data_IF_272445374471
#
_entry.id   IF_272445374471
#
_cell.length_a   1.000
_cell.length_b   1.000
_cell.length_c   1.000
_cell.angle_alpha   90.00
_cell.angle_beta   90.00
_cell.angle_gamma   90.00
#
_symmetry.space_group_name_H-M   'P 1'
#
loop_
_entity.id
_entity.type
_entity.pdbx_description
1 polymer ?
#
# COMPACT_ATOMS: atom_id res chain seq x y z
N UNK A 1 -12.21 -17.56 46.00
CA UNK A 1 -11.70 -16.87 46.88
C UNK A 1 -9.96 -16.82 46.88
N UNK A 2 -9.42 -17.86 47.16
CA UNK A 2 -7.48 -17.54 47.35
C UNK A 2 -6.99 -17.15 46.34
N UNK A 3 -7.46 -16.67 45.15
CA UNK A 3 -6.60 -16.07 44.06
C UNK A 3 -6.75 -15.08 44.29
N UNK A 4 -7.72 -14.01 44.90
CA UNK A 4 -7.61 -12.61 45.19
C UNK A 4 -7.04 -12.41 46.50
N UNK A 5 -6.40 -13.27 46.82
CA UNK A 5 -5.50 -12.67 48.31
C UNK A 5 -4.75 -12.59 48.10
N UNK A 6 -3.92 -12.86 46.69
CA UNK A 6 -2.58 -12.30 45.94
C UNK A 6 -2.68 -11.05 45.75
N UNK A 7 -1.01 -10.91 45.93
CA UNK A 7 -0.94 -9.01 45.37
C UNK A 7 -1.14 -9.07 44.48
N UNK A 8 -1.75 -8.00 43.76
CA UNK A 8 -2.40 -7.34 42.50
C UNK A 8 -1.03 -7.85 41.54
N UNK A 9 -0.15 -7.67 41.53
CA UNK A 9 0.96 -8.01 40.42
C UNK A 9 1.46 -9.28 39.92
N UNK A 10 0.39 -9.95 41.10
CA UNK A 10 1.11 -11.39 41.03
C UNK A 10 -0.10 -11.95 40.14
N UNK A 11 -1.50 -11.49 40.35
CA UNK A 11 -2.38 -11.58 39.86
C UNK A 11 -2.32 -11.29 38.40
N UNK A 12 -1.96 -10.20 38.19
CA UNK A 12 -1.59 -9.26 36.88
C UNK A 12 -0.50 -10.22 36.02
N UNK A 13 0.27 -10.52 36.66
CA UNK A 13 1.38 -11.41 36.22
C UNK A 13 0.53 -12.73 35.78
N UNK A 14 0.04 -13.60 36.45
CA UNK A 14 -0.83 -14.68 36.12
C UNK A 14 -1.63 -14.33 35.15
N UNK A 15 -2.47 -13.37 35.10
CA UNK A 15 -3.24 -12.56 33.97
C UNK A 15 -2.67 -12.77 32.61
N UNK A 16 -1.57 -12.13 32.77
CA UNK A 16 -0.51 -11.77 31.06
C UNK A 16 -0.33 -13.42 30.45
N UNK A 17 -0.63 -14.63 31.41
CA UNK A 17 -0.26 -15.69 30.45
C UNK A 17 -1.36 -15.86 29.28
N UNK A 18 -3.06 -15.49 30.00
CA UNK A 18 -4.45 -15.79 29.22
C UNK A 18 -4.37 -15.64 28.07
N UNK A 19 -5.15 -15.93 26.59
CA UNK A 19 -5.60 -15.20 26.13
C UNK A 19 -6.46 -14.24 26.61
N UNK A 20 -6.49 -13.17 26.11
CA UNK A 20 -7.75 -11.71 25.74
C UNK A 20 -9.15 -12.61 26.23
N UNK A 21 -9.60 -13.88 25.46
CA UNK A 21 -10.76 -13.81 25.32
C UNK A 21 -10.91 -14.64 27.25
N UNK A 22 -10.13 -15.22 27.41
CA UNK A 22 -10.10 -15.89 28.99
C UNK A 22 -9.77 -15.04 30.03
N UNK A 23 -8.60 -13.76 29.35
CA UNK A 23 -9.31 -12.94 30.84
C UNK A 23 -10.28 -11.50 30.67
N UNK A 24 -11.01 -11.62 29.63
CA UNK A 24 -12.49 -11.10 29.69
C UNK A 24 -13.40 -12.61 30.70
N UNK A 25 -13.77 -13.22 30.13
CA UNK A 25 -14.28 -14.48 30.87
C UNK A 25 -13.91 -14.48 32.51
N UNK A 26 -12.89 -14.57 32.81
CA UNK A 26 -12.23 -14.29 34.24
C UNK A 26 -12.92 -12.87 35.05
N UNK A 27 -12.96 -11.59 34.37
CA UNK A 27 -13.52 -10.66 34.87
C UNK A 27 -14.75 -10.99 34.98
N UNK A 28 -15.77 -11.66 33.87
CA UNK A 28 -16.92 -11.81 34.69
C UNK A 28 -17.43 -12.59 35.73
N UNK A 29 -16.60 -13.26 36.55
CA UNK A 29 -16.50 -13.89 37.47
C UNK A 29 -17.21 -13.35 38.86
N UNK A 30 -16.58 -12.15 39.32
CA UNK A 30 -16.58 -11.77 40.00
C UNK A 30 -16.57 -10.05 39.87
N UNK A 31 -17.12 -8.87 40.78
CA UNK A 31 -16.33 -7.91 40.85
C UNK A 31 -15.40 -7.34 41.36
N UNK A 32 -14.23 -8.32 42.11
CA UNK A 32 -12.98 -8.27 42.27
C UNK A 32 -12.44 -8.87 41.24
N UNK A 33 -12.37 -9.52 40.18
CA UNK A 33 -12.07 -9.84 39.28
C UNK A 33 -12.28 -9.08 38.09
N UNK A 34 -13.23 -8.42 37.58
CA UNK A 34 -14.03 -7.48 37.11
C UNK A 34 -13.17 -5.72 37.14
N UNK A 35 -12.87 -5.46 38.27
CA UNK A 35 -11.85 -4.42 38.69
C UNK A 35 -10.17 -4.75 38.56
N UNK A 36 -9.96 -5.71 38.58
CA UNK A 36 -8.16 -6.51 38.32
C UNK A 36 -8.37 -6.40 36.71
N UNK A 37 -9.35 -6.53 36.28
CA UNK A 37 -9.58 -6.89 34.47
C UNK A 37 -9.73 -5.84 33.62
N UNK A 38 -9.68 -4.58 34.40
CA UNK A 38 -10.82 -3.03 33.71
C UNK A 38 -10.08 -2.76 32.70
N UNK A 39 -10.16 -1.77 31.89
CA UNK A 39 -9.61 -1.01 30.84
C UNK A 39 -8.49 -0.44 30.97
N UNK A 40 -8.43 0.20 32.44
CA UNK A 40 -7.27 0.64 33.18
C UNK A 40 -6.39 0.10 33.59
N UNK A 41 -5.94 -1.30 33.29
CA UNK A 41 -4.93 -1.95 33.63
C UNK A 41 -4.31 -2.28 32.43
N UNK A 42 -3.47 -1.50 31.85
CA UNK A 42 -3.09 -0.80 30.48
C UNK A 42 -1.52 -2.16 30.47
N UNK A 43 -1.24 -2.37 31.65
CA UNK A 43 -0.06 -3.36 31.79
C UNK A 43 -0.62 -4.75 31.22
N UNK A 44 -1.47 -5.19 32.18
CA UNK A 44 -2.36 -6.78 31.46
C UNK A 44 -2.62 -6.58 29.83
N UNK A 45 -2.87 -5.38 29.54
CA UNK A 45 -3.97 -5.60 27.66
C UNK A 45 -2.54 -5.34 27.21
N UNK A 46 -1.49 -4.68 27.52
CA UNK A 46 -0.59 -4.66 26.89
C UNK A 46 0.47 -6.53 26.53
N UNK A 47 0.43 -7.26 27.81
CA UNK A 47 0.37 -8.39 27.52
C UNK A 47 -0.56 -9.57 26.89
N UNK A 48 -1.73 -9.05 27.01
CA UNK A 48 -2.76 -9.65 26.52
C UNK A 48 -2.48 -9.24 24.57
N UNK A 49 -2.39 -8.08 24.33
CA UNK A 49 -1.92 -7.80 23.08
C UNK A 49 -1.32 -8.48 22.51
N UNK A 50 -0.15 -8.55 22.90
CA UNK A 50 1.33 -9.25 22.70
C UNK A 50 1.10 -10.86 22.33
N UNK A 51 -0.07 -11.36 23.14
CA UNK A 51 -0.11 -12.58 22.87
C UNK A 51 -0.43 -12.76 21.28
N UNK A 52 -1.24 -11.72 20.90
CA UNK A 52 -2.05 -11.65 19.60
C UNK A 52 -1.33 -11.24 18.56
N UNK A 53 -1.01 -9.84 18.50
CA UNK A 53 -0.69 -8.77 17.60
C UNK A 53 1.28 -8.70 17.74
N UNK A 54 1.82 -7.99 16.84
CA UNK A 54 2.96 -7.89 16.66
C UNK A 54 3.57 -6.34 18.10
N UNK A 55 4.28 -6.13 18.70
CA UNK A 55 4.67 -5.10 19.32
C UNK A 55 4.52 -3.59 18.42
N UNK A 56 3.43 -2.52 18.62
CA UNK A 56 3.73 -1.63 18.09
C UNK A 56 5.25 -0.65 17.95
N UNK A 57 5.64 -0.74 19.33
CA UNK A 57 6.84 -0.05 19.05
C UNK A 57 8.34 -0.75 18.52
N UNK A 58 7.72 -2.73 18.38
CA UNK A 58 9.01 -2.92 17.98
C UNK A 58 8.97 -3.11 15.93
N UNK A 59 7.45 -2.60 15.76
CA UNK A 59 7.29 -2.40 14.37
C UNK A 59 7.69 -0.97 14.06
N UNK A 60 7.19 0.19 14.76
CA UNK A 60 7.44 1.51 14.55
C UNK A 60 9.54 1.81 14.72
N UNK A 61 10.14 1.27 15.78
CA UNK A 61 11.23 1.32 15.54
C UNK A 61 11.88 1.08 14.08
N UNK A 62 11.60 -0.06 13.41
CA UNK A 62 11.87 0.02 11.68
C UNK A 62 11.48 0.64 10.79
N UNK A 63 10.68 1.46 11.32
CA UNK A 63 9.99 2.88 10.70
C UNK A 63 11.29 3.91 10.13
N UNK A 64 11.33 5.00 9.08
CA UNK A 64 12.50 5.70 9.71
C UNK A 64 11.87 7.27 10.53
N UNK A 65 13.36 7.75 10.88
CA UNK A 65 13.14 8.76 12.18
C UNK A 65 12.57 8.36 13.02
N UNK A 66 12.34 9.05 14.54
CA UNK A 66 12.13 8.62 15.62
C UNK A 66 10.03 8.95 16.36
N UNK A 67 9.54 7.65 15.74
CA UNK A 67 8.62 7.73 16.20
C UNK A 67 8.38 7.75 17.64
N UNK A 68 7.36 8.47 18.34
CA UNK A 68 6.38 8.25 19.41
C UNK A 68 6.41 7.00 19.88
N UNK A 69 7.22 6.21 21.08
CA UNK A 69 6.72 5.26 21.61
C UNK A 69 4.97 4.93 21.62
N UNK A 70 4.43 3.74 22.17
CA UNK A 70 3.27 3.67 22.52
C UNK A 70 3.01 4.48 23.65
N UNK A 71 3.45 4.87 24.77
CA UNK A 71 3.68 5.74 25.81
C UNK A 71 3.16 6.79 25.60
N UNK A 72 4.19 7.57 24.68
CA UNK A 72 4.02 8.91 24.23
C UNK A 72 3.15 8.99 23.31
N UNK A 73 2.07 8.22 22.81
CA UNK A 73 1.13 8.28 21.54
C UNK A 73 -0.45 8.26 22.52
N UNK A 74 -0.12 7.96 23.95
CA UNK A 74 -1.32 7.56 24.81
C UNK A 74 -1.90 6.21 24.24
N UNK A 75 -1.04 5.42 23.46
CA UNK A 75 -1.43 3.99 22.71
C UNK A 75 -2.24 3.31 23.96
N UNK A 76 -4.08 3.35 23.73
CA UNK A 76 -4.58 2.35 24.57
C UNK A 76 -4.65 1.31 24.08
N UNK A 77 -4.16 -0.22 24.74
CA UNK A 77 -3.71 -1.40 24.70
C UNK A 77 -5.19 -2.23 24.51
N UNK A 78 -5.82 -1.54 25.71
CA UNK A 78 -7.44 -2.58 25.68
C UNK A 78 -8.22 -1.94 24.72
N UNK A 79 -8.26 -0.74 23.73
CA UNK A 79 -8.97 -0.21 22.82
C UNK A 79 -8.82 -0.81 21.89
N UNK A 80 -7.06 -0.65 21.17
CA UNK A 80 -6.63 -1.40 20.28
C UNK A 80 -7.01 -2.52 20.10
N UNK A 81 -6.78 -3.54 21.36
CA UNK A 81 -7.11 -4.65 20.82
C UNK A 81 -8.31 -4.93 20.77
N UNK A 82 -9.77 -4.37 20.86
CA UNK A 82 -10.78 -4.61 21.16
C UNK A 82 -11.46 -4.32 19.67
N UNK A 83 -10.85 -3.16 19.24
CA UNK A 83 -11.07 -2.21 17.78
C UNK A 83 -10.47 -3.52 16.79
N UNK A 84 -9.40 -3.99 16.69
CA UNK A 84 -9.04 -4.89 15.90
C UNK A 84 -9.57 -6.29 15.87
N UNK A 85 -10.21 -6.63 17.14
CA UNK A 85 -10.99 -7.94 17.18
C UNK A 85 -12.31 -7.85 16.40
N UNK A 86 -12.95 -6.44 16.82
CA UNK A 86 -13.97 -6.30 15.97
C UNK A 86 -14.15 -5.90 14.75
N UNK A 87 -13.40 -5.47 14.38
CA UNK A 87 -12.79 -5.42 12.85
C UNK A 87 -12.60 -6.97 12.02
N UNK A 88 -11.70 -7.51 12.46
CA UNK A 88 -11.39 -9.11 12.61
C UNK A 88 -13.05 -9.86 12.08
N UNK A 89 -13.63 -9.68 13.30
CA UNK A 89 -14.63 -10.79 13.09
C UNK A 89 -15.57 -10.19 12.06
N UNK A 90 -15.88 -8.26 12.03
CA UNK A 90 -16.68 -7.97 11.12
C UNK A 90 -16.02 -8.84 9.72
N UNK A 91 -15.26 -8.70 9.04
CA UNK A 91 -14.67 -9.54 7.68
C UNK A 91 -15.21 -10.89 7.73
N UNK A 92 -15.00 -11.57 9.01
CA UNK A 92 -15.64 -12.96 8.85
C UNK A 92 -17.17 -12.62 8.27
N UNK A 93 -17.90 -11.84 8.63
CA UNK A 93 -19.39 -11.73 8.11
C UNK A 93 -19.63 -11.42 6.70
N UNK A 94 -18.60 -11.27 5.88
CA UNK A 94 -18.37 -10.85 4.38
C UNK A 94 -19.23 -9.52 3.85
N UNK A 95 -20.13 -9.25 5.05
CA UNK A 95 -20.59 -7.89 4.27
C UNK A 95 -20.52 -6.43 5.33
N UNK A 96 -19.21 -6.42 5.98
CA UNK A 96 -19.39 -5.63 7.07
C UNK A 96 -18.95 -3.63 6.18
N UNK A 97 -19.05 -3.70 4.57
CA UNK A 97 -18.59 -2.72 4.23
C UNK A 97 -20.05 -1.64 4.08
N UNK A 98 -21.26 -2.30 4.26
CA UNK A 98 -22.78 -1.85 4.24
C UNK A 98 -22.50 -1.38 5.46
N UNK A 99 -21.65 -1.66 6.51
CA UNK A 99 -21.80 -1.47 8.31
C UNK A 99 -21.72 0.31 8.64
N UNK A 100 -22.56 0.74 9.32
CA UNK A 100 -21.97 2.52 9.09
C UNK A 100 -20.28 2.56 10.23
N UNK A 101 -20.16 1.15 10.41
CA UNK A 101 -18.66 1.41 11.51
C UNK A 101 -17.72 1.27 10.43
N UNK A 102 -17.20 0.78 8.85
CA UNK A 102 -16.73 0.54 8.20
C UNK A 102 -15.56 0.70 8.26
N UNK A 103 -15.45 2.35 8.17
CA UNK A 103 -14.41 2.77 7.95
C UNK A 103 -13.52 2.84 8.95
N UNK A 104 -14.20 2.65 10.44
CA UNK A 104 -13.22 1.73 11.92
C UNK A 104 -12.82 0.70 11.80
N UNK A 105 -13.52 0.14 11.10
CA UNK A 105 -12.78 -1.39 10.49
C UNK A 105 -11.81 -1.20 9.68
N UNK A 106 -11.65 -0.74 8.62
CA UNK A 106 -11.02 -0.29 7.72
C UNK A 106 -9.42 0.50 8.26
N UNK A 107 -9.23 1.40 8.84
CA UNK A 107 -8.47 2.22 10.17
C UNK A 107 -7.66 0.93 10.98
N UNK A 108 -8.37 -0.01 11.28
CA UNK A 108 -7.99 -1.35 12.36
C UNK A 108 -7.57 -2.20 11.35
N UNK A 109 -7.89 -2.23 10.22
CA UNK A 109 -6.88 -3.52 9.14
C UNK A 109 -5.97 -2.76 8.60
N UNK A 110 -6.02 -1.22 8.21
CA UNK A 110 -4.90 -0.81 8.62
C UNK A 110 -3.83 -0.45 9.39
N UNK A 111 -4.09 -0.57 10.65
CA UNK A 111 -3.39 0.00 11.73
C UNK A 111 -2.79 -1.97 12.24
N UNK A 112 -3.29 -2.60 11.12
CA UNK A 112 -2.54 -4.27 12.03
C UNK A 112 -1.69 -4.26 10.80
N UNK A 113 -1.53 -3.77 9.24
CA UNK A 113 -0.99 -3.54 8.54
C UNK A 113 0.27 -2.72 8.61
N UNK A 114 0.02 -1.46 9.44
CA UNK A 114 1.08 -0.46 9.76
C UNK A 114 1.84 -1.12 10.84
N UNK A 115 1.17 -1.70 11.79
CA UNK A 115 2.31 -2.13 13.10
C UNK A 115 2.82 -3.60 12.72
N UNK A 116 2.57 -4.41 11.49
CA UNK A 116 3.06 -5.61 11.08
C UNK A 116 4.58 -5.87 11.32
N UNK A 117 5.42 -6.58 11.85
CA UNK A 117 6.83 -7.15 11.94
C UNK A 117 7.33 -7.59 10.51
N UNK A 118 8.22 -7.31 9.74
CA UNK A 118 8.70 -7.85 8.71
C UNK A 118 10.44 -7.96 8.53
N UNK A 119 11.23 -7.79 9.93
CA UNK A 119 12.53 -8.27 9.74
C UNK A 119 12.48 -8.14 11.29
N UNK A 120 13.85 -9.04 11.79
CA UNK A 120 14.13 -9.11 13.06
C UNK A 120 14.49 -7.99 13.29
N UNK A 121 13.84 -7.12 14.38
CA UNK A 121 14.25 -5.85 14.79
C UNK A 121 16.17 -5.97 15.33
N UNK A 122 16.73 -5.45 16.00
CA UNK A 122 18.25 -5.15 17.00
C UNK A 122 18.40 -6.25 18.26
N UNK A 123 17.11 -6.27 18.71
CA UNK A 123 17.29 -7.51 19.87
C UNK A 123 17.16 -8.94 18.98
N UNK A 124 15.93 -9.12 18.18
CA UNK A 124 16.11 -10.62 17.57
C UNK A 124 17.28 -10.52 17.15
N UNK A 125 18.31 -9.84 16.04
CA UNK A 125 19.43 -10.00 15.52
C UNK A 125 20.26 -10.54 16.70
N UNK A 126 20.67 -9.56 17.94
CA UNK A 126 21.63 -9.44 19.01
C UNK A 126 21.07 -10.84 19.82
N UNK A 127 19.73 -11.67 19.55
CA UNK A 127 19.96 -13.33 19.79
C UNK A 127 20.15 -14.28 18.77
N UNK A 128 20.84 -14.01 17.62
CA UNK A 128 21.09 -14.64 16.56
C UNK A 128 19.90 -14.98 15.71
N UNK A 129 19.13 -14.18 15.56
CA UNK A 129 17.80 -14.30 14.37
C UNK A 129 18.73 -13.71 13.33
N UNK A 130 18.46 -14.66 12.09
CA UNK A 130 19.06 -14.38 10.99
C UNK A 130 17.46 -13.56 10.20
N UNK A 131 17.84 -12.50 9.26
CA UNK A 131 16.63 -11.97 8.43
C UNK A 131 16.69 -13.10 7.62
N UNK A 132 15.51 -13.33 6.91
CA UNK A 132 15.16 -14.17 5.51
C UNK A 132 14.39 -13.76 4.56
N UNK A 133 14.59 -14.05 3.20
CA UNK A 133 13.70 -13.92 2.19
C UNK A 133 12.04 -14.14 2.61
N UNK A 134 11.64 -14.37 3.19
CA UNK A 134 10.23 -14.83 3.75
C UNK A 134 10.05 -14.93 5.06
N UNK A 135 9.66 -13.72 6.16
CA UNK A 135 10.12 -13.71 7.51
C UNK A 135 7.93 -13.84 7.82
N UNK A 136 7.43 -13.80 6.76
CA UNK A 136 5.98 -14.07 7.73
C UNK A 136 5.20 -14.52 9.02
N UNK A 137 6.21 -15.80 9.21
CA UNK A 137 5.88 -16.48 10.39
C UNK A 137 6.19 -15.60 11.38
N UNK A 138 7.14 -14.79 11.33
CA UNK A 138 7.71 -14.03 12.46
C UNK A 138 6.87 -12.68 12.96
N UNK A 139 5.61 -12.73 12.09
CA UNK A 139 4.92 -11.55 12.20
C UNK A 139 3.40 -11.95 12.99
N UNK A 140 2.57 -12.28 14.00
CA UNK A 140 1.52 -12.41 14.11
C UNK A 140 0.48 -11.51 13.41
N UNK A 141 0.54 -9.96 13.00
CA UNK A 141 -0.32 -9.39 12.44
C UNK A 141 -0.22 -10.33 10.67
N UNK A 142 1.01 -10.69 9.97
CA UNK A 142 0.91 -10.79 9.40
C UNK A 142 0.26 -12.27 8.68
N UNK A 143 0.69 -12.91 9.98
CA UNK A 143 -0.38 -14.62 10.45
C UNK A 143 -1.73 -14.38 10.18
N UNK A 144 -2.35 -13.36 10.80
CA UNK A 144 -3.44 -12.85 10.80
C UNK A 144 -4.36 -12.58 9.39
N UNK A 145 -3.51 -11.42 8.85
CA UNK A 145 -4.00 -11.20 7.50
C UNK A 145 -3.84 -12.16 6.83
N UNK A 146 -2.88 -12.95 6.39
CA UNK A 146 -2.68 -14.25 5.70
C UNK A 146 -3.74 -15.15 6.26
N UNK A 147 -4.00 -15.50 7.43
CA UNK A 147 -5.54 -16.01 7.34
C UNK A 147 -7.36 -15.75 7.26
N UNK A 148 -7.37 -14.48 6.69
CA UNK A 148 -7.78 -13.55 6.06
C UNK A 148 -8.24 -13.79 4.92
N UNK A 149 -6.93 -14.70 4.00
CA UNK A 149 -7.44 -14.92 2.72
C UNK A 149 -8.62 -15.86 2.41
N UNK A 150 -9.08 -16.46 3.46
CA UNK A 150 -10.23 -17.41 3.37
C UNK A 150 -11.82 -16.30 3.95
N UNK A 151 -11.70 -15.33 4.07
CA UNK A 151 -12.78 -14.05 4.24
C UNK A 151 -12.86 -13.31 3.18
N UNK A 152 -11.79 -12.96 1.81
CA UNK A 152 -11.92 -12.24 0.84
C UNK A 152 -12.94 -11.31 0.64
N UNK A 153 -14.12 -12.40 0.44
CA UNK A 153 -15.04 -11.47 0.58
C UNK A 153 -15.28 -10.07 1.34
N UNK A 154 -15.18 -10.20 2.75
CA UNK A 154 -15.10 -9.40 3.47
C UNK A 154 -14.23 -7.89 3.60
N UNK A 155 -13.47 -8.30 3.00
CA UNK A 155 -12.05 -7.33 3.34
C UNK A 155 -12.71 -6.84 1.54
N UNK A 156 -12.93 -7.48 0.93
CA UNK A 156 -13.74 -6.75 -0.46
C UNK A 156 -14.94 -5.98 -0.31
N UNK A 157 -16.08 -6.42 0.65
CA UNK A 157 -17.01 -5.56 1.15
C UNK A 157 -16.72 -4.30 1.55
N UNK A 158 -15.36 -4.13 2.29
CA UNK A 158 -14.90 -3.05 3.11
C UNK A 158 -14.14 -1.75 1.93
N UNK A 159 -13.80 -2.71 0.85
CA UNK A 159 -13.30 -1.83 -0.21
C UNK A 159 -14.37 -1.59 -1.17
N UNK A 160 -15.16 -2.26 -1.50
CA UNK A 160 -16.10 -1.96 -2.46
C UNK A 160 -17.64 -0.91 -2.19
N UNK A 161 -18.33 -1.64 -0.58
CA UNK A 161 -19.51 -1.18 -0.48
C UNK A 161 -19.34 0.13 0.26
N UNK A 162 -20.78 0.61 0.45
CA UNK A 162 -21.08 1.97 0.78
C UNK A 162 -22.09 1.76 1.87
N UNK A 163 -21.79 2.27 3.25
CA UNK A 163 -23.12 2.32 4.22
C UNK A 163 -24.48 2.96 3.89
N UNK A 164 -25.35 2.13 3.30
CA UNK A 164 -26.69 2.62 2.80
C UNK A 164 -27.46 3.22 3.65
N UNK A 165 -27.85 4.12 3.57
CA UNK A 165 -28.74 4.70 4.85
C UNK A 165 -30.42 4.65 4.21
N UNK A 166 -30.44 4.05 3.27
CA UNK A 166 -31.29 3.66 2.67
C UNK A 166 -31.52 1.97 2.91
N UNK A 167 -32.92 1.19 3.25
CA UNK A 167 -32.88 -0.08 3.33
C UNK A 167 -33.10 -0.63 2.39
N UNK A 168 -31.93 -1.23 1.75
CA UNK A 168 -31.76 -1.90 0.54
C UNK A 168 -31.62 -3.72 1.32
N UNK A 169 -32.41 -4.27 0.59
CA UNK A 169 -31.88 -5.98 1.29
C UNK A 169 -30.60 -6.60 0.48
N UNK A 170 -29.72 -5.40 -0.37
CA UNK A 170 -27.90 -6.28 -0.75
C UNK A 170 -27.42 -5.40 -0.44
N UNK A 171 -26.36 -5.59 -0.48
CA UNK A 171 -24.97 -4.40 -0.16
C UNK A 171 -24.66 -3.65 -1.77
N UNK A 172 -24.84 -2.21 -1.42
CA UNK A 172 -25.04 -1.00 -2.38
C UNK A 172 -23.21 -0.73 -2.37
N UNK A 173 -22.92 -1.42 -3.60
CA UNK A 173 -21.52 -1.35 -3.98
C UNK A 173 -21.37 0.08 -4.44
N UNK A 174 -20.16 0.97 -4.20
CA UNK A 174 -20.20 2.53 -4.40
C UNK A 174 -20.37 2.81 -5.58
N UNK A 175 -20.09 2.13 -6.67
CA UNK A 175 -20.53 2.33 -7.88
C UNK A 175 -21.84 2.45 -8.30
N UNK A 176 -22.97 1.81 -7.65
CA UNK A 176 -24.20 1.70 -7.47
C UNK A 176 -24.62 3.47 -7.17
N UNK A 177 -24.19 4.07 -5.75
CA UNK A 177 -24.29 4.95 -5.77
C UNK A 177 -24.62 6.30 -7.16
N UNK A 178 -25.70 7.02 -6.45
CA UNK A 178 -26.42 7.62 -7.18
C UNK A 178 -25.17 9.54 -7.09
N UNK A 179 -24.69 9.46 -5.99
CA UNK A 179 -24.03 10.68 -5.75
C UNK A 179 -22.56 10.88 -6.05
N UNK A 180 -21.71 11.24 -7.49
CA UNK A 180 -20.85 11.03 -8.16
C UNK A 180 -19.81 11.19 -6.93
N UNK A 181 -20.17 11.88 -5.96
CA UNK A 181 -19.10 11.76 -4.46
C UNK A 181 -18.77 10.44 -3.79
N UNK A 182 -20.12 10.10 -3.30
CA UNK A 182 -20.42 8.38 -3.17
C UNK A 182 -19.89 7.17 -3.93
N UNK A 183 -19.22 7.35 -4.96
CA UNK A 183 -18.97 6.50 -5.90
C UNK A 183 -17.19 6.68 -5.69
N UNK A 184 -17.10 7.60 -5.14
CA UNK A 184 -15.68 7.41 -4.79
C UNK A 184 -15.04 6.98 -3.24
N UNK A 185 -14.59 5.69 -3.41
CA UNK A 185 -14.07 5.37 -1.96
C UNK A 185 -13.18 6.06 -1.18
N UNK A 186 -13.67 5.69 0.35
CA UNK A 186 -12.90 6.75 1.13
C UNK A 186 -11.32 6.42 0.98
N UNK A 187 -10.42 7.56 1.31
CA UNK A 187 -8.97 7.21 1.42
C UNK A 187 -8.26 6.43 2.05
N UNK A 188 -8.97 5.96 2.99
CA UNK A 188 -8.97 4.22 4.10
C UNK A 188 -9.03 3.68 2.93
N UNK A 189 -10.22 3.26 2.46
CA UNK A 189 -10.85 2.37 1.75
C UNK A 189 -9.72 1.85 0.51
N UNK A 190 -9.59 3.13 -0.10
CA UNK A 190 -8.36 2.98 -1.26
C UNK A 190 -7.22 2.83 -0.86
N UNK A 191 -6.30 3.03 0.33
CA UNK A 191 -5.14 2.44 0.69
C UNK A 191 -4.90 1.52 0.65
N UNK A 192 -6.04 0.48 1.68
CA UNK A 192 -6.96 -0.75 1.54
C UNK A 192 -6.47 -1.34 0.48
N UNK A 193 -7.55 -1.30 -0.89
CA UNK A 193 -7.20 -1.53 -1.81
C UNK A 193 -5.82 -1.95 -2.64
N UNK A 194 -5.26 -0.59 -2.61
CA UNK A 194 -3.90 -0.56 -3.09
C UNK A 194 -2.87 -1.79 -2.32
N UNK A 195 -3.14 -1.34 -1.05
CA UNK A 195 -2.14 -2.46 -0.39
C UNK A 195 -2.68 -4.14 -0.51
N UNK A 196 -4.24 -4.15 -0.54
CA UNK A 196 -4.46 -5.53 -0.78
C UNK A 196 -4.14 -6.22 -2.45
N UNK A 197 -4.49 -5.84 -3.13
CA UNK A 197 -4.09 -5.69 -4.37
C UNK A 197 -5.76 -5.92 -5.32
N UNK A 198 -5.69 -6.52 -6.15
CA UNK A 198 -7.01 -6.63 -7.43
C UNK A 198 -7.78 -7.60 -6.69
N UNK A 199 -9.03 -7.12 -6.51
CA UNK A 199 -10.12 -7.80 -5.68
C UNK A 199 -10.95 -8.81 -7.12
N UNK A 200 -11.89 -9.55 -6.72
CA UNK A 200 -12.51 -10.34 -7.79
C UNK A 200 -13.97 -9.12 -8.71
N UNK A 201 -13.81 -8.18 -7.94
CA UNK A 201 -14.37 -7.15 -8.84
C UNK A 201 -13.79 -6.43 -9.74
N UNK A 202 -12.31 -5.76 -10.06
CA UNK A 202 -11.45 -5.59 -10.98
C UNK A 202 -11.29 -6.80 -11.79
N UNK A 203 -10.94 -7.72 -11.43
CA UNK A 203 -10.93 -9.28 -12.67
C UNK A 203 -12.15 -9.73 -13.25
N UNK A 204 -13.47 -9.64 -12.78
CA UNK A 204 -14.74 -10.07 -13.81
C UNK A 204 -15.11 -8.63 -14.26
N UNK A 205 -15.48 -7.53 -13.78
CA UNK A 205 -16.03 -6.34 -14.04
C UNK A 205 -15.45 -5.57 -15.04
N UNK A 206 -15.71 -5.45 -15.85
CA UNK A 206 -15.30 -4.43 -17.24
C UNK A 206 -15.40 -2.79 -16.81
N UNK A 207 -16.64 -2.77 -15.82
CA UNK A 207 -16.83 -1.19 -15.41
C UNK A 207 -15.87 -0.85 -14.46
N UNK A 208 -15.13 -1.71 -13.58
CA UNK A 208 -14.65 -1.28 -12.74
C UNK A 208 -12.94 -0.84 -13.35
N UNK A 209 -12.19 -1.53 -14.28
CA UNK A 209 -11.26 -1.31 -15.29
C UNK A 209 -11.58 -0.04 -16.10
N UNK A 210 -12.50 0.91 -16.51
CA UNK A 210 -12.77 2.05 -17.11
C UNK A 210 -13.53 3.29 -15.71
N UNK A 211 -13.49 2.44 -14.59
CA UNK A 211 -14.02 3.59 -13.38
C UNK A 211 -12.46 3.76 -13.01
N UNK A 212 -11.28 2.57 -12.54
CA UNK A 212 -10.00 3.14 -12.81
C UNK A 212 -9.18 3.90 -14.11
N UNK A 213 -9.69 3.78 -15.11
CA UNK A 213 -9.27 4.50 -16.38
C UNK A 213 -9.78 5.95 -16.45
N UNK A 214 -10.76 6.00 -15.80
CA UNK A 214 -11.16 7.96 -15.56
C UNK A 214 -10.36 8.19 -14.66
N UNK A 215 -9.91 7.43 -13.60
CA UNK A 215 -9.03 8.36 -12.74
C UNK A 215 -7.57 8.69 -13.16
N UNK A 216 -7.24 7.80 -13.86
CA UNK A 216 -5.86 7.52 -14.30
C UNK A 216 -5.85 8.53 -15.55
N UNK A 217 -6.68 8.60 -16.51
CA UNK A 217 -6.10 9.58 -17.52
C UNK A 217 -7.15 11.35 -17.24
N UNK A 218 -7.64 11.20 -15.92
CA UNK A 218 -8.40 12.57 -16.20
C UNK A 218 -7.55 13.43 -15.71
N UNK A 219 -6.52 14.69 -16.91
CA UNK A 219 -5.52 15.40 -16.57
C UNK A 219 -5.79 16.48 -15.39
N UNK A 220 -7.29 16.94 -15.23
CA UNK A 220 -7.34 17.61 -14.16
C UNK A 220 -6.52 17.38 -12.90
N UNK A 221 -6.37 15.61 -12.53
CA UNK A 221 -5.91 14.98 -11.48
C UNK A 221 -4.81 15.10 -11.12
N UNK A 222 -3.39 15.63 -12.19
CA UNK A 222 -2.34 15.71 -12.34
C UNK A 222 -1.98 17.59 -12.37
N UNK A 223 -0.50 17.98 -12.15
CA UNK A 223 -0.44 19.29 -12.33
C UNK A 223 0.70 19.69 -12.18
N UNK A 224 1.80 20.69 -12.46
CA UNK A 224 2.29 21.49 -11.87
C UNK A 224 2.23 21.43 -10.07
N UNK A 225 1.42 21.40 -9.59
CA UNK A 225 1.02 21.33 -7.95
C UNK A 225 1.16 20.17 -7.32
N UNK A 226 1.37 18.99 -7.99
CA UNK A 226 1.98 17.83 -7.40
C UNK A 226 2.13 16.94 -8.10
N UNK A 227 3.61 18.17 -8.78
CA UNK A 227 4.64 17.58 -9.70
C UNK A 227 3.92 16.34 -11.02
N UNK A 228 2.59 16.33 -11.23
CA UNK A 228 2.11 15.19 -12.14
C UNK A 228 2.34 14.03 -11.37
N UNK A 229 1.96 13.83 -10.34
CA UNK A 229 2.23 12.52 -9.55
C UNK A 229 1.00 12.37 -8.99
N UNK A 230 0.84 11.38 -8.33
CA UNK A 230 -0.48 10.55 -7.09
C UNK A 230 -0.21 11.26 -6.19
N UNK A 231 -0.34 12.44 -5.91
CA UNK A 231 0.18 13.75 -4.78
C UNK A 231 -1.48 14.23 -5.24
N UNK A 232 -2.13 14.43 -3.69
CA UNK A 232 -3.02 15.76 -3.53
C UNK A 232 -2.67 16.96 -3.78
N UNK A 233 -2.82 17.87 -5.01
CA UNK A 233 -2.94 18.62 -5.60
C UNK A 233 -2.92 20.22 -4.28
N UNK A 234 -3.09 19.76 -3.42
CA UNK A 234 -3.06 21.04 -2.97
C UNK A 234 -1.77 21.29 -1.69
N UNK A 235 -0.47 20.65 -2.73
CA UNK A 235 0.84 20.79 -2.62
C UNK A 235 1.60 20.23 -1.63
N UNK A 236 0.54 19.14 -0.18
CA UNK A 236 0.93 18.54 0.59
C UNK A 236 2.32 17.75 0.52
N UNK A 237 2.22 17.38 -0.68
CA UNK A 237 3.33 16.02 -0.74
C UNK A 237 2.73 14.51 -0.41
N UNK A 238 1.27 14.72 -0.04
CA UNK A 238 0.09 13.58 0.39
C UNK A 238 -0.09 12.88 -0.50
N UNK A 239 0.05 11.37 -0.64
CA UNK A 239 -0.91 10.57 -1.76
C UNK A 239 -2.21 11.16 -1.72
N UNK A 240 -2.60 11.17 -2.82
CA UNK A 240 -3.85 10.83 -3.27
C UNK A 240 -4.36 9.61 -2.96
N UNK A 241 -4.68 8.71 -2.68
CA UNK A 241 -5.01 7.10 -2.41
C UNK A 241 -6.33 6.76 -3.52
N UNK A 242 -6.58 7.54 -3.67
CA UNK A 242 -8.04 7.67 -5.00
C UNK A 242 -7.37 7.58 -6.36
N UNK A 243 -6.41 8.43 -6.76
CA UNK A 243 -5.57 8.53 -8.03
C UNK A 243 -4.53 6.94 -7.74
N UNK A 244 -4.23 6.44 -7.04
CA UNK A 244 -3.18 5.88 -6.83
C UNK A 244 -3.76 4.43 -7.05
N UNK A 245 -5.12 4.20 -6.07
CA UNK A 245 -5.62 2.86 -6.49
C UNK A 245 -6.25 2.57 -7.93
N UNK A 246 -6.71 4.13 -8.80
CA UNK A 246 -6.89 3.83 -10.06
C UNK A 246 -5.69 3.39 -10.91
N UNK A 247 -4.26 3.76 -10.95
CA UNK A 247 -2.93 3.62 -11.12
C UNK A 247 -2.84 2.02 -10.92
N UNK A 248 -2.57 1.82 -10.05
CA UNK A 248 -2.44 0.10 -9.28
C UNK A 248 -3.61 -0.67 -9.73
N UNK A 249 -5.06 -0.39 -10.08
CA UNK A 249 -6.03 -1.10 -10.94
C UNK A 249 -5.54 -1.33 -11.77
N UNK A 250 -5.44 -0.38 -12.66
CA UNK A 250 -5.29 -0.34 -14.27
C UNK A 250 -3.64 -1.10 -14.66
N UNK A 251 -2.52 -0.93 -14.03
CA UNK A 251 -1.68 -1.59 -13.98
C UNK A 251 -1.57 -2.63 -13.66
N UNK A 252 -1.78 -3.40 -12.73
CA UNK A 252 -1.63 -5.29 -12.29
C UNK A 252 -2.89 -5.68 -13.40
N UNK A 253 -3.61 -5.05 -13.92
CA UNK A 253 -4.46 -5.73 -14.66
C UNK A 253 -3.65 -5.79 -16.34
N UNK A 254 -3.21 -4.73 -16.31
CA UNK A 254 -2.23 -5.01 -18.18
C UNK A 254 -0.91 -5.56 -17.22
N UNK A 255 -0.20 -5.57 -16.22
CA UNK A 255 0.66 -6.84 -16.42
C UNK A 255 0.37 -7.90 -16.20
N UNK A 256 -0.45 -8.30 -15.58
CA UNK A 256 -1.61 -9.62 -15.70
C UNK A 256 -1.49 -10.67 -16.89
N UNK A 257 -1.79 -9.42 -18.00
CA UNK A 257 -2.34 -9.45 -18.93
C UNK A 257 -0.73 -9.43 -20.21
N UNK A 258 -0.05 -9.15 -20.04
CA UNK A 258 0.97 -8.40 -20.54
C UNK A 258 2.12 -9.32 -20.35
N UNK A 259 2.47 -10.31 -19.56
CA UNK A 259 3.22 -11.21 -18.95
C UNK A 259 2.92 -12.16 -18.60
N UNK A 260 2.80 -13.22 -19.96
CA UNK A 260 2.34 -14.15 -19.55
C UNK A 260 3.11 -15.50 -18.45
N UNK A 261 3.97 -15.38 -18.15
CA UNK A 261 4.83 -16.08 -17.27
C UNK A 261 5.79 -15.77 -15.73
N UNK A 262 4.93 -14.54 -15.52
CA UNK A 262 5.59 -13.82 -14.40
C UNK A 262 4.46 -12.76 -13.65
N UNK A 263 4.43 -13.28 -12.31
CA UNK A 263 3.26 -12.90 -11.95
C UNK A 263 3.63 -11.35 -10.62
N UNK A 264 3.07 -10.04 -10.88
CA UNK A 264 3.43 -9.33 -10.00
C UNK A 264 3.17 -9.33 -8.54
N UNK A 265 3.69 -9.14 -7.86
CA UNK A 265 3.64 -9.51 -6.00
C UNK A 265 2.29 -8.54 -5.46
N UNK A 266 1.82 -9.28 -5.38
CA UNK A 266 0.69 -9.11 -4.89
C UNK A 266 -0.28 -9.37 -3.46
N UNK A 267 -1.06 -8.83 -2.47
CA UNK A 267 -1.59 -8.98 -1.44
C UNK A 267 -0.64 -8.02 -0.42
N UNK A 268 -1.18 -8.30 1.09
CA UNK A 268 -0.67 -7.46 2.17
C UNK A 268 0.72 -7.72 2.32
N UNK A 269 1.34 -9.46 2.15
CA UNK A 269 2.21 -9.33 2.53
C UNK A 269 4.08 -8.91 1.80
N UNK A 270 3.22 -7.74 0.48
CA UNK A 270 4.20 -6.95 -0.22
C UNK A 270 4.28 -5.31 0.09
N UNK A 271 3.44 -5.32 0.41
CA UNK A 271 2.81 -4.03 0.85
C UNK A 271 3.20 -3.14 2.78
N UNK A 272 4.99 -4.06 2.81
CA UNK A 272 5.37 -3.66 4.10
C UNK A 272 6.79 -3.06 4.06
N UNK A 273 7.36 -2.24 4.65
CA UNK A 273 8.47 -2.10 4.85
C UNK A 273 9.41 -2.92 4.84
N UNK A 274 10.45 -3.47 4.27
CA UNK A 274 11.55 -4.51 4.59
C UNK A 274 11.56 -5.40 4.00
N UNK A 275 10.19 -5.83 3.18
CA UNK A 275 9.97 -7.05 1.79
C UNK A 275 11.42 -7.35 1.27
N UNK A 276 12.09 -6.29 1.22
CA UNK A 276 13.44 -6.94 0.02
C UNK A 276 14.53 -6.79 1.02
N UNK A 277 15.56 -7.88 1.26
CA UNK A 277 16.29 -7.50 2.51
C UNK A 277 17.69 -6.78 2.04
N UNK A 278 18.52 -5.61 2.80
CA UNK A 278 19.70 -4.84 2.72
C UNK A 278 20.88 -5.54 1.97
N UNK A 279 21.45 -5.07 1.02
CA UNK A 279 22.36 -5.80 0.50
C UNK A 279 23.21 -5.07 1.52
N UNK A 280 24.16 -5.40 2.12
CA UNK A 280 25.36 -5.77 2.51
C UNK A 280 26.95 -4.66 2.39
N UNK A 281 26.47 -4.89 1.26
CA UNK A 281 27.66 -3.82 0.65
C UNK A 281 26.98 -2.55 -0.05
N UNK A 282 25.91 -2.49 0.63
CA UNK A 282 25.12 -0.92 0.01
C UNK A 282 24.22 -0.51 0.89
N UNK A 283 24.76 -0.90 1.72
CA UNK A 283 23.69 -0.55 3.68
C UNK A 283 22.61 0.36 3.41
N UNK A 284 23.18 1.75 2.84
CA UNK A 284 22.63 3.06 2.40
C UNK A 284 21.63 3.04 1.51
N UNK A 285 21.39 2.39 0.80
CA UNK A 285 20.47 2.35 -0.03
C UNK A 285 18.89 1.74 0.50
N UNK A 286 18.44 2.69 1.30
CA UNK A 286 17.11 2.45 2.22
C UNK A 286 16.15 2.24 1.16
N UNK A 287 15.74 2.07 0.34
CA UNK A 287 15.09 2.00 -1.09
C UNK A 287 14.53 0.78 -1.87
N UNK A 288 15.90 0.48 -1.48
CA UNK A 288 16.61 -0.97 -2.69
C UNK A 288 15.87 -0.30 -4.51
N UNK A 289 17.04 0.77 -4.23
CA UNK A 289 16.97 1.64 -5.45
C UNK A 289 17.78 0.77 -6.26
N UNK A 290 19.38 0.39 -5.90
CA UNK A 290 19.96 -0.43 -6.65
C UNK A 290 19.79 -2.02 -6.96
N UNK A 291 20.16 -2.29 -8.21
CA UNK A 291 19.54 -3.66 -8.49
C UNK A 291 18.33 -3.78 -9.55
N UNK A 292 18.04 -4.96 -10.06
CA UNK A 292 17.20 -4.91 -11.01
C UNK A 292 15.84 -4.56 -10.06
N UNK A 293 14.76 -4.40 -11.38
CA UNK A 293 13.23 -4.04 -11.40
C UNK A 293 12.39 -4.11 -12.95
N UNK A 294 11.27 -5.00 -12.43
CA UNK A 294 10.66 -5.21 -13.26
C UNK A 294 9.16 -4.23 -13.73
N UNK A 295 9.04 -3.90 -14.91
CA UNK A 295 7.64 -3.13 -15.04
C UNK A 295 7.36 -2.92 -16.49
N UNK A 296 6.23 -1.81 -16.84
CA UNK A 296 5.37 -1.44 -17.29
C UNK A 296 4.83 -0.52 -17.58
N UNK A 297 4.30 0.17 -18.44
CA UNK A 297 3.46 1.49 -18.63
C UNK A 297 1.89 0.64 -19.87
N UNK A 298 0.97 1.64 -19.57
CA UNK A 298 0.16 1.68 -20.50
C UNK A 298 -0.49 3.30 -20.92
N UNK A 299 -0.93 3.55 -21.91
CA UNK A 299 -1.55 4.29 -22.62
C UNK A 299 -2.47 3.87 -23.53
N UNK A 300 -3.51 5.24 -23.43
CA UNK A 300 -4.77 5.36 -24.26
C UNK A 300 -4.45 6.30 -25.65
N UNK A 301 -5.52 5.84 -26.82
CA UNK A 301 -4.70 6.70 -28.40
C UNK A 301 -5.23 7.89 -27.40
N UNK A 302 -4.48 8.65 -28.34
CA UNK A 302 -4.59 9.80 -28.15
C UNK A 302 -5.98 10.77 -28.20
N UNK A 303 -6.26 10.11 -29.50
CA UNK A 303 -7.66 10.64 -29.97
C UNK A 303 -8.96 10.55 -28.95
N UNK A 304 -9.03 9.30 -28.12
CA UNK A 304 -9.30 8.74 -26.69
C UNK A 304 -9.45 9.45 -25.61
N UNK A 305 -7.82 9.64 -25.15
CA UNK A 305 -7.48 10.52 -24.32
C UNK A 305 -8.13 12.00 -24.56
N UNK A 306 -7.73 12.47 -25.65
CA UNK A 306 -8.06 14.05 -25.62
C UNK A 306 -10.11 14.31 -25.89
N UNK A 307 -10.82 12.93 -26.33
CA UNK A 307 -12.13 13.25 -26.29
C UNK A 307 -12.62 13.13 -24.93
N UNK A 308 -12.08 12.43 -23.74
CA UNK A 308 -12.56 11.94 -22.91
C UNK A 308 -12.41 13.44 -21.79
N UNK A 309 -11.01 14.16 -21.84
CA UNK A 309 -10.79 15.14 -21.47
C UNK A 309 -11.21 16.86 -21.73
N UNK A 310 -11.48 17.22 -22.65
CA UNK A 310 -11.85 18.03 -23.93
C UNK A 310 -13.60 17.40 -23.65
N UNK A 311 -14.29 17.60 -22.80
CA UNK A 311 -15.87 16.76 -23.06
C UNK A 311 -16.63 17.79 -22.51
N UNK A 312 -17.11 18.95 -23.13
CA UNK A 312 -17.43 20.35 -22.75
C UNK A 312 -19.44 20.21 -22.02
N UNK A 313 -19.67 19.36 -21.83
CA UNK A 313 -21.07 18.96 -21.17
C UNK A 313 -22.17 19.19 -22.55
N UNK A 314 -21.78 18.75 -23.37
CA UNK A 314 -22.53 18.83 -24.35
C UNK A 314 -24.06 17.46 -24.05
N UNK A 315 -24.64 17.38 -24.88
CA UNK A 315 -25.90 16.81 -24.59
C UNK A 315 -25.72 15.33 -24.26
N UNK A 316 -24.75 14.93 -24.90
CA UNK A 316 -24.32 13.71 -24.42
C UNK A 316 -23.46 12.79 -23.31
N UNK A 317 -23.71 11.66 -22.95
CA UNK A 317 -22.95 11.65 -21.48
C UNK A 317 -21.31 11.28 -21.63
N UNK A 318 -20.72 11.96 -20.84
CA UNK A 318 -19.30 11.41 -20.50
C UNK A 318 -18.86 10.35 -20.70
N UNK A 319 -17.46 10.03 -21.85
CA UNK A 319 -17.44 8.65 -22.13
C UNK A 319 -16.49 8.11 -20.93
N UNK A 320 -17.11 6.80 -20.53
CA UNK A 320 -16.63 6.12 -19.86
C UNK A 320 -15.85 4.97 -19.67
N UNK A 321 -14.69 5.01 -20.65
CA UNK A 321 -13.55 4.40 -21.15
C UNK A 321 -13.55 2.77 -20.96
N UNK A 322 -14.61 2.30 -20.11
CA UNK A 322 -14.61 1.08 -19.71
C UNK A 322 -14.50 -0.09 -21.08
N UNK A 323 -14.88 0.25 -22.35
CA UNK A 323 -14.65 -0.44 -23.85
C UNK A 323 -13.47 -0.14 -24.77
N UNK A 324 -12.83 0.96 -24.27
CA UNK A 324 -11.45 1.41 -24.91
C UNK A 324 -10.50 1.04 -25.10
N UNK A 325 -10.19 0.59 -26.22
CA UNK A 325 -8.33 0.28 -25.94
C UNK A 325 -7.89 0.80 -25.44
N UNK A 326 -6.68 0.13 -25.12
CA UNK A 326 -5.80 0.84 -23.79
C UNK A 326 -4.53 -0.22 -24.22
N UNK A 327 -3.13 0.47 -24.78
CA UNK A 327 -1.71 -0.57 -25.16
C UNK A 327 -1.33 -0.62 -23.82
N UNK A 328 -0.44 -1.51 -23.86
CA UNK A 328 0.65 -1.62 -22.77
C UNK A 328 2.30 -1.79 -23.14
N UNK A 329 2.84 -1.46 -22.71
CA UNK A 329 4.20 -1.38 -23.02
C UNK A 329 4.99 -2.81 -23.26
N UNK A 330 6.05 -2.97 -23.35
CA UNK A 330 6.61 -4.19 -23.12
C UNK A 330 7.33 -4.44 -21.79
N UNK A 331 7.13 -5.52 -21.49
CA UNK A 331 7.76 -5.41 -19.91
C UNK A 331 9.53 -5.26 -20.29
N UNK A 332 9.92 -4.30 -19.55
CA UNK A 332 10.79 -3.72 -19.17
C UNK A 332 11.43 -4.13 -18.17
N UNK A 333 13.38 -4.30 -18.24
CA UNK A 333 13.98 -4.29 -16.79
C UNK A 333 14.98 -3.06 -16.96
N UNK A 334 14.72 -2.52 -15.67
CA UNK A 334 15.65 -1.56 -15.43
C UNK A 334 16.48 -2.04 -14.23
N UNK A 335 17.62 -1.48 -14.51
CA UNK A 335 19.19 -1.83 -13.97
C UNK A 335 19.76 -0.49 -13.34
N UNK A 336 19.33 -0.24 -12.03
CA UNK A 336 20.08 0.74 -11.66
C UNK A 336 21.02 0.78 -10.42
N UNK A 337 21.75 1.57 -10.43
CA UNK A 337 22.53 1.74 -9.22
C UNK A 337 22.48 3.49 -8.50
N UNK A 338 22.81 3.29 -7.02
CA UNK A 338 23.48 5.06 -6.48
C UNK A 338 24.08 5.44 -7.08
N UNK A 339 23.95 6.69 -7.37
CA UNK A 339 24.38 7.79 -8.09
C UNK A 339 24.11 9.07 -7.67
N UNK A 340 25.17 9.54 -6.38
CA UNK A 340 24.82 10.52 -5.49
C UNK A 340 25.07 12.41 -6.23
N UNK A 341 25.80 11.53 -7.42
CA UNK A 341 26.71 12.65 -8.50
C UNK A 341 26.00 13.94 -9.11
N UNK A 342 24.39 13.14 -9.43
CA UNK A 342 23.36 13.92 -10.13
C UNK A 342 22.52 14.64 -9.12
N UNK A 343 23.22 14.80 -7.70
CA UNK A 343 22.06 15.16 -6.98
C UNK A 343 21.68 16.83 -7.78
N UNK A 344 22.42 17.39 -8.12
CA UNK A 344 22.26 18.92 -8.61
C UNK A 344 22.10 19.25 -9.74
N UNK A 345 21.25 18.01 -10.31
CA UNK A 345 20.56 17.41 -11.76
C UNK A 345 18.96 18.57 -11.14
N UNK A 346 18.73 20.10 -12.02
CA UNK A 346 17.54 20.56 -11.71
C UNK A 346 16.12 19.90 -12.29
N UNK A 347 16.28 19.40 -12.73
CA UNK A 347 15.11 18.69 -13.46
C UNK A 347 14.43 16.99 -12.23
N UNK A 348 15.84 16.60 -11.23
CA UNK A 348 15.45 15.89 -10.17
C UNK A 348 15.15 16.82 -9.15
N UNK A 349 14.74 18.33 -9.19
CA UNK A 349 14.24 18.75 -7.71
C UNK A 349 12.61 18.65 -7.70
N UNK A 350 12.57 19.10 -6.77
CA UNK A 350 10.75 19.01 -6.41
C UNK A 350 10.41 20.11 -4.96
N UNK A 351 9.18 20.57 -5.71
CA UNK A 351 8.96 21.78 -4.56
C UNK A 351 7.58 20.95 -3.49
N UNK A 352 7.04 19.75 -3.30
CA UNK A 352 6.51 19.44 -2.67
C UNK A 352 7.57 19.39 -1.81
N UNK A 353 6.61 19.29 -0.56
CA UNK A 353 7.56 18.45 1.21
C UNK A 353 7.92 17.17 1.30
N UNK A 354 8.87 16.87 1.59
CA UNK A 354 9.48 15.60 1.32
C UNK A 354 9.76 15.40 2.98
N UNK A 355 9.77 14.33 3.46
CA UNK A 355 10.11 13.94 4.82
C UNK A 355 11.84 13.67 4.84
N UNK A 356 12.63 13.94 5.77
CA UNK A 356 13.45 14.34 5.92
C UNK A 356 14.44 13.25 6.92
N UNK A 357 13.50 11.99 7.38
CA UNK A 357 14.13 10.86 8.67
C UNK A 357 14.85 9.80 7.74
N UNK A 358 15.12 10.20 6.24
CA UNK A 358 16.02 9.29 5.39
C UNK A 358 16.35 10.07 4.47
N UNK A 359 17.92 10.23 3.81
CA UNK A 359 18.24 11.03 2.84
C UNK A 359 17.79 10.73 1.35
N UNK A 360 17.99 11.79 0.89
CA UNK A 360 17.33 11.48 -0.74
C UNK A 360 18.60 10.43 -1.49
N UNK A 361 18.11 9.53 -1.86
CA UNK A 361 18.86 8.44 -2.70
C UNK A 361 18.71 9.21 -4.28
N UNK A 362 19.93 9.29 -4.86
CA UNK A 362 19.90 9.89 -6.36
C UNK A 362 20.55 8.27 -7.10
N UNK A 363 19.78 7.97 -7.98
CA UNK A 363 20.32 7.11 -8.64
C UNK A 363 20.25 6.77 -10.20
N UNK A 364 21.28 6.43 -11.38
CA UNK A 364 21.52 6.19 -12.50
C UNK A 364 21.00 4.56 -13.00
N UNK A 365 21.40 4.52 -14.04
CA UNK A 365 21.30 3.25 -14.66
C UNK A 365 20.79 3.00 -15.99
N UNK A 366 20.23 1.91 -16.55
CA UNK A 366 19.41 1.40 -17.84
C UNK A 366 17.95 1.01 -17.86
N UNK A 367 17.44 1.05 -18.64
CA UNK A 367 16.00 0.27 -18.67
C UNK A 367 16.23 -0.90 -20.65
N UNK A 368 16.15 -1.74 -20.58
CA UNK A 368 15.44 -2.53 -21.64
C UNK A 368 14.72 -3.47 -21.65
N UNK A 369 14.09 -4.16 -23.16
CA UNK A 369 13.34 -5.11 -23.21
C UNK A 369 13.46 -5.87 -22.49
N UNK A 370 12.75 -6.81 -21.55
CA UNK A 370 13.18 -8.15 -20.70
C UNK A 370 12.96 -9.37 -21.78
N UNK A 371 13.09 -9.31 -22.90
CA UNK A 371 12.79 -10.95 -24.02
C UNK A 371 13.94 -10.81 -24.95
N UNK A 372 14.46 -9.38 -24.46
CA UNK A 372 16.23 -9.49 -25.34
C UNK A 372 16.12 -9.33 -26.60
N UNK A 373 14.94 -8.83 -27.87
CA UNK A 373 14.87 -8.43 -29.02
C UNK A 373 15.49 -7.19 -29.05
N UNK A 374 16.66 -6.51 -29.31
CA UNK A 374 16.86 -5.55 -30.51
C UNK A 374 16.73 -4.30 -30.24
N UNK A 375 16.15 -4.08 -28.77
CA UNK A 375 15.66 -2.38 -27.81
C UNK A 375 16.92 -1.99 -27.49
N UNK A 376 17.38 -0.68 -27.81
CA UNK A 376 18.03 0.27 -27.41
C UNK A 376 18.30 0.51 -26.33
N UNK A 377 18.87 0.33 -25.36
CA UNK A 377 19.42 0.55 -23.74
C UNK A 377 19.37 1.62 -23.79
N UNK A 378 17.97 2.22 -23.07
CA UNK A 378 17.97 3.60 -22.81
C UNK A 378 18.38 3.99 -21.40
N UNK A 379 18.82 5.48 -21.11
CA UNK A 379 19.38 5.69 -19.76
C UNK A 379 18.60 6.21 -19.27
N UNK A 380 18.53 5.84 -17.88
CA UNK A 380 17.46 6.09 -16.85
C UNK A 380 18.25 7.05 -15.46
N UNK A 381 17.45 7.99 -15.08
CA UNK A 381 18.55 8.39 -13.63
C UNK A 381 17.26 8.94 -12.93
N UNK A 382 17.88 9.34 -12.01
CA UNK A 382 16.07 9.44 -10.78
C UNK A 382 16.54 9.79 -9.24
N UNK A 383 15.50 9.92 -8.18
CA UNK A 383 15.35 9.63 -6.92
C UNK A 383 14.15 8.80 -6.39
N UNK A 384 15.09 8.36 -5.23
CA UNK A 384 14.11 8.32 -4.35
C UNK A 384 14.06 9.06 -2.72
N UNK A 385 12.72 9.24 -2.14
CA UNK A 385 13.00 9.87 -0.92
C UNK A 385 11.35 9.85 -0.28
N UNK A 386 11.32 10.32 0.96
CA UNK A 386 9.82 9.95 1.76
C UNK A 386 9.17 10.68 1.94
N UNK A 387 7.65 10.32 1.63
CA UNK A 387 6.85 10.81 1.42
C UNK A 387 6.42 11.72 2.82
N UNK A 388 5.97 12.98 2.81
CA UNK A 388 5.50 13.41 4.22
C UNK A 388 4.55 12.51 4.72
N UNK A 389 5.22 11.95 6.24
CA UNK A 389 4.78 10.96 7.06
C UNK A 389 5.60 9.62 7.34
N UNK A 390 6.53 9.69 6.09
CA UNK A 390 7.38 8.57 6.53
C UNK A 390 7.24 7.38 6.85
N UNK A 391 6.41 6.95 5.46
CA UNK A 391 5.85 5.58 5.69
C UNK A 391 6.38 5.33 3.92
N UNK A 392 5.83 5.87 2.84
CA UNK A 392 5.36 5.54 1.72
C UNK A 392 6.57 6.55 0.82
N UNK A 393 7.23 5.69 -0.01
CA UNK A 393 8.53 6.63 -0.37
C UNK A 393 8.03 6.82 -2.20
N UNK A 394 8.60 7.96 -2.39
CA UNK A 394 8.12 8.62 -3.68
C UNK A 394 9.24 8.24 -4.49
N UNK A 395 9.29 8.00 -5.86
CA UNK A 395 10.30 7.53 -6.98
C UNK A 395 10.07 8.60 -8.32
N UNK A 396 10.95 9.44 -8.69
CA UNK A 396 11.09 10.22 -9.78
C UNK A 396 11.68 9.50 -10.96
N UNK A 397 11.83 9.06 -12.33
CA UNK A 397 12.31 8.56 -13.08
C UNK A 397 12.69 9.54 -14.45
N UNK A 398 13.20 9.54 -14.63
CA UNK A 398 14.13 10.54 -15.99
C UNK A 398 14.54 9.37 -16.90
N UNK A 399 13.39 9.47 -18.17
CA UNK A 399 13.96 8.49 -19.27
C UNK A 399 14.79 9.27 -20.52
N UNK A 400 16.11 8.75 -20.67
CA UNK A 400 17.05 9.47 -21.28
C UNK A 400 16.66 9.02 -22.84
N UNK A 401 16.07 9.18 -24.19
CA UNK A 401 16.62 8.90 -25.24
C UNK A 401 17.07 9.65 -26.07
N UNK A 402 18.52 9.23 -26.61
CA UNK A 402 19.27 9.26 -27.83
C UNK A 402 19.81 10.64 -27.21
N UNK A 403 20.07 10.78 -25.96
CA UNK A 403 20.68 12.21 -25.05
C UNK A 403 19.63 13.20 -24.80
N UNK A 404 18.83 13.10 -25.14
CA UNK A 404 17.58 13.74 -24.91
C UNK A 404 16.35 13.14 -23.71
N UNK A 405 16.12 13.62 -23.10
CA UNK A 405 14.76 13.57 -21.51
C UNK A 405 13.83 13.94 -22.54
N UNK A 406 13.15 12.54 -22.13
CA UNK A 406 11.37 12.77 -23.19
C UNK A 406 10.40 12.48 -22.05
N UNK A 407 10.73 11.65 -21.05
CA UNK A 407 9.69 10.88 -20.43
C UNK A 407 10.07 11.01 -18.90
N UNK A 408 8.67 11.94 -17.80
CA UNK A 408 9.34 11.63 -16.36
C UNK A 408 8.30 10.95 -15.73
N UNK A 409 8.70 10.03 -15.18
CA UNK A 409 8.15 9.04 -14.27
C UNK A 409 7.76 9.50 -12.73
N UNK A 410 7.04 9.84 -12.48
CA UNK A 410 6.31 9.93 -10.84
C UNK A 410 5.42 8.60 -9.90
N UNK A 411 6.36 8.32 -9.33
CA UNK A 411 5.49 7.04 -8.58
C UNK A 411 5.41 6.79 -7.32
N UNK A 412 4.90 6.05 -6.43
CA UNK A 412 4.93 5.91 -4.84
C UNK A 412 5.00 4.12 -4.84
N UNK A 413 5.87 3.78 -4.20
CA UNK A 413 5.66 2.59 -3.04
C UNK A 413 4.89 2.27 -2.04
N UNK A 414 3.27 1.81 -2.33
CA UNK A 414 2.87 2.08 -1.44
C UNK A 414 3.16 1.70 0.16
N UNK A 415 3.98 0.35 -0.09
CA UNK A 415 4.29 -0.36 1.45
C UNK A 415 5.40 0.35 1.97
N UNK A 416 6.02 1.04 1.47
CA UNK A 416 7.26 2.08 2.19
C UNK A 416 8.39 1.63 1.82
N UNK A 417 9.28 1.64 2.66
CA UNK A 417 11.23 1.39 2.53
C UNK A 417 10.91 -0.28 2.09
N UNK A 418 11.51 -0.59 1.14
CA UNK A 418 12.11 -1.78 0.17
C UNK A 418 11.02 -2.95 0.36
N UNK A 419 9.63 -2.55 0.31
CA UNK A 419 8.66 -3.11 -0.28
C UNK A 419 8.26 -3.50 -1.72
N UNK A 420 6.95 -3.80 -1.67
CA UNK A 420 6.96 -4.27 -2.97
C UNK A 420 6.68 -2.99 -4.16
N UNK A 421 5.76 -3.30 -5.29
CA UNK A 421 5.87 -2.23 -6.08
C UNK A 421 5.67 -0.80 -6.18
N UNK A 422 6.11 -0.19 -7.25
CA UNK A 422 5.80 1.61 -7.61
C UNK A 422 4.76 1.79 -8.22
N UNK A 423 4.13 2.43 -8.07
CA UNK A 423 2.99 2.60 -8.92
C UNK A 423 2.71 4.09 -8.94
N UNK A 424 2.62 4.57 -10.58
CA UNK A 424 3.10 5.99 -11.21
C UNK A 424 2.40 6.61 -12.01
N UNK A 425 2.50 7.65 -12.35
CA UNK A 425 1.83 8.51 -13.77
C UNK A 425 3.47 8.98 -14.46
N UNK A 426 3.32 8.34 -15.87
CA UNK A 426 4.31 8.81 -17.15
C UNK A 426 4.15 10.00 -17.50
N UNK A 427 4.81 10.85 -17.80
CA UNK A 427 4.49 12.44 -18.37
C UNK A 427 5.53 12.57 -19.75
N UNK A 428 5.51 13.66 -20.20
CA UNK A 428 6.22 14.13 -20.98
C UNK A 428 7.11 14.89 -20.34
N UNK A 429 8.42 14.98 -19.99
CA UNK A 429 9.45 15.94 -19.52
C UNK A 429 8.74 17.28 -19.60
N UNK A 430 8.75 18.09 -20.64
CA UNK A 430 8.44 19.58 -20.73
C UNK A 430 7.51 20.31 -20.42
N UNK A 431 6.01 18.53 -19.96
CA UNK A 431 4.85 19.15 -19.60
C UNK A 431 4.00 20.36 -20.41
N UNK A 432 4.17 20.07 -22.04
CA UNK A 432 3.27 21.02 -22.54
C UNK A 432 1.56 20.36 -22.47
N UNK A 433 1.29 21.32 -23.11
CA UNK A 433 0.10 21.72 -22.78
C UNK A 433 -0.96 19.93 -23.66
N UNK A 434 -1.54 19.63 -22.91
CA UNK A 434 -2.23 18.06 -23.51
C UNK A 434 -1.37 17.62 -23.96
N UNK A 435 0.11 17.19 -23.32
CA UNK A 435 0.78 16.01 -23.34
C UNK A 435 0.34 14.96 -23.07
N UNK A 436 0.18 13.50 -23.39
CA UNK A 436 -0.64 12.40 -23.14
C UNK A 436 0.43 12.12 -21.78
N UNK A 437 -0.51 11.43 -21.21
CA UNK A 437 -0.38 10.92 -19.84
C UNK A 437 -0.54 9.26 -19.65
N UNK A 438 0.14 8.58 -18.77
CA UNK A 438 -0.69 7.45 -18.31
C UNK A 438 0.27 6.74 -17.26
N UNK A 439 -0.69 5.46 -16.77
CA UNK A 439 -0.10 4.92 -15.29
C UNK A 439 1.56 3.85 -16.01
N UNK A 440 1.96 3.58 -14.49
CA UNK A 440 3.10 2.77 -15.16
C UNK A 440 3.30 2.01 -13.82
N UNK A 441 4.14 1.10 -13.21
CA UNK A 441 4.33 0.05 -12.28
C UNK A 441 5.60 -0.47 -12.72
N UNK A 442 6.76 -0.38 -11.50
CA UNK A 442 8.19 -0.95 -11.43
C UNK A 442 7.57 -2.06 -10.10
N UNK A 443 8.34 -3.21 -10.24
CA UNK A 443 8.75 -4.01 -9.14
C UNK A 443 10.00 -4.73 -8.80
N UNK A 444 10.85 -4.99 -7.40
CA UNK A 444 11.98 -5.57 -7.32
C UNK A 444 11.99 -7.02 -7.82
N UNK A 445 12.91 -7.05 -9.31
CA UNK A 445 12.87 -8.46 -10.01
C UNK A 445 12.56 -9.75 -8.86
N UNK A 446 13.21 -9.75 -7.52
CA UNK A 446 13.09 -10.98 -7.12
C UNK A 446 11.90 -11.08 -6.12
N UNK A 447 10.81 -10.69 -6.21
CA UNK A 447 9.82 -10.53 -5.56
C UNK A 447 8.50 -10.81 -6.89
N UNK A 448 9.00 -10.70 -8.39
CA UNK A 448 8.18 -11.03 -9.50
C UNK A 448 8.72 -13.24 -9.12
N UNK A 449 7.27 -13.28 -9.30
CA UNK A 449 7.71 -14.76 -9.40
C UNK A 449 7.20 -15.32 -10.68
N UNK A 450 7.18 -16.87 -11.08
CA UNK A 450 7.02 -17.40 -12.34
C UNK A 450 5.30 -17.96 -11.96
N UNK A 451 4.78 -17.25 -12.85
CA UNK A 451 3.20 -18.11 -13.08
C UNK A 451 2.92 -19.28 -12.22
N UNK A 452 3.72 -20.30 -12.84
CA UNK A 452 3.57 -21.95 -12.52
C UNK A 452 3.68 -22.20 -11.06
N UNK A 453 4.80 -20.72 -10.39
CA UNK A 453 4.90 -21.00 -8.63
C UNK A 453 3.87 -20.62 -8.48
N UNK A 454 3.03 -19.49 -8.84
CA UNK A 454 1.79 -19.10 -7.95
C UNK A 454 0.62 -20.07 -8.05
N UNK A 455 0.24 -20.44 -9.26
CA UNK A 455 -0.77 -21.24 -9.28
C UNK A 455 -0.76 -22.43 -8.65
N UNK A 456 0.30 -23.18 -8.06
CA UNK A 456 0.62 -24.26 -7.56
C UNK A 456 0.47 -23.80 -5.88
N UNK A 457 1.13 -22.43 -5.18
CA UNK A 457 0.70 -22.05 -3.92
C UNK A 457 -0.38 -21.97 -3.16
N UNK A 458 -1.58 -21.74 -4.66
CA UNK A 458 -3.06 -20.89 -3.92
C UNK A 458 -3.80 -22.24 -4.34
#
# INVERSE_FOLDING_TARGET
MAIFALPHEILAGILSFLDPQSIIRFGRTCKTAYASTGPQNQILWKSAFLHVFDDPDEAWSMTPGTPPSTNERGFDFHTELSRRFIALQAVRTRSCGSNDRAEAYIEALLSILDTAKFTPNARDIANGKVPIEDDRYTSLNLQILSNLAEWREGIESLIHDTPSREFSPRPITRSMTLRESERCRTPGASRLHVLYGLTNWERVEHKARGAARRKVYDWTRIGADNDYAPFLRGGSGKVDWSLLEGVATVMRLNFSKCVDQIAAPEGFCYSLPHRTLVDPTTPEDWARATGPWLGTYAFLDYADLWTYNNWEGQAEPRMTLDGEPEDCGDLMRLTLKLDPSISSDPRLQTKLPISTDLPVLYFSGHSRGYNGMRRLIIAVRGFACLVPGSREVRWRFLINYGGQDHWLLEGIQPGGVRSGGIFGIWTHCDHEVNTPSGPFCYFPEELCKSTSVVVAAR
#
